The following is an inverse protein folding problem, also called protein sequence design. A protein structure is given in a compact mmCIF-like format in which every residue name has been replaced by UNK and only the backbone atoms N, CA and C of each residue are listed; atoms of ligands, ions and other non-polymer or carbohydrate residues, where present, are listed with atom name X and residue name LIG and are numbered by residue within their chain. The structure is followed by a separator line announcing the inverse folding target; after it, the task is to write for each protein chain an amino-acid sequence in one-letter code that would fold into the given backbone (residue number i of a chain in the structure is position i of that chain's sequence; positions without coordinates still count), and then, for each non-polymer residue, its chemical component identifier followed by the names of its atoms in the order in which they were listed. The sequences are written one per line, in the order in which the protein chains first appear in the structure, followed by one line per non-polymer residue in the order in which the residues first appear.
data_IF_057021239479
#
_entry.id   IF_057021239479
#
_cell.length_a   1.000
_cell.length_b   1.000
_cell.length_c   1.000
_cell.angle_alpha   90.00
_cell.angle_beta   90.00
_cell.angle_gamma   90.00
#
_symmetry.space_group_name_H-M   'P 1'
#
loop_
_entity.id
_entity.type
_entity.pdbx_description
1 polymer ?
#
# COMPACT_ATOMS: atom_id res chain seq x y z
N UNK A 1 8.68 -12.03 -2.46
CA UNK A 1 7.53 -12.55 -2.11
C UNK A 1 6.37 -12.43 -3.48
N UNK A 2 5.93 -13.71 -3.88
CA UNK A 2 4.54 -13.26 -4.75
C UNK A 2 3.69 -12.69 -4.42
N UNK A 3 2.91 -12.27 -4.96
CA UNK A 3 1.56 -11.45 -4.51
C UNK A 3 0.63 -11.29 -5.75
N UNK A 4 -0.62 -11.07 -5.71
CA UNK A 4 -1.48 -11.01 -6.98
C UNK A 4 -2.19 -9.80 -6.36
N UNK A 5 -2.74 -8.77 -6.62
CA UNK A 5 -3.25 -7.54 -6.61
C UNK A 5 -3.73 -7.31 -8.85
N UNK A 6 -5.11 -6.82 -8.27
CA UNK A 6 -5.74 -6.43 -9.53
C UNK A 6 -6.07 -7.88 -10.74
N UNK A 7 -5.44 -9.39 -9.81
CA UNK A 7 -5.24 -9.97 -10.60
C UNK A 7 -4.28 -9.97 -11.66
N UNK A 8 -2.96 -9.51 -11.23
CA UNK A 8 -1.56 -9.70 -11.98
C UNK A 8 -0.71 -10.06 -10.47
N UNK A 9 0.17 -10.50 -11.27
CA UNK A 9 1.65 -11.50 -10.04
C UNK A 9 2.15 -10.20 -9.81
N UNK A 10 2.73 -10.16 -8.90
CA UNK A 10 3.82 -9.41 -9.04
C UNK A 10 4.59 -10.13 -8.06
N UNK A 11 5.98 -9.44 -8.53
CA UNK A 11 7.11 -10.36 -7.29
C UNK A 11 7.94 -9.21 -6.20
N UNK A 12 6.97 -8.81 -5.30
CA UNK A 12 7.68 -7.45 -4.68
C UNK A 12 8.11 -8.12 -3.82
N UNK A 13 9.45 -7.13 -3.04
CA UNK A 13 11.00 -6.98 -2.14
C UNK A 13 11.01 -5.95 -1.02
N UNK A 14 10.78 -6.23 0.02
CA UNK A 14 10.86 -5.08 0.60
C UNK A 14 11.65 -4.10 0.73
N UNK A 15 13.08 -4.35 0.30
CA UNK A 15 13.91 -3.35 0.05
C UNK A 15 13.70 -3.04 -1.40
N UNK A 16 13.48 -3.01 -2.32
CA UNK A 16 12.50 -2.12 -3.28
C UNK A 16 11.27 -1.67 -3.24
N UNK A 17 10.54 -2.22 -2.70
CA UNK A 17 9.22 -1.19 -2.07
C UNK A 17 10.09 0.20 -1.80
N UNK A 18 10.68 -0.19 -0.66
CA UNK A 18 11.39 0.93 0.72
C UNK A 18 12.31 2.13 -1.06
N UNK A 19 12.88 1.38 -1.88
CA UNK A 19 14.02 1.96 -2.60
C UNK A 19 12.51 2.51 -3.59
N UNK A 20 11.87 2.08 -4.28
CA UNK A 20 10.87 2.93 -5.15
C UNK A 20 10.34 4.28 -4.08
N UNK A 21 9.71 3.85 -2.75
CA UNK A 21 9.05 4.88 -1.90
C UNK A 21 9.80 6.23 -1.68
N UNK A 22 11.69 5.75 -1.69
CA UNK A 22 12.49 6.56 -1.55
C UNK A 22 12.18 8.30 -1.92
N UNK A 23 12.47 9.20 -1.87
CA UNK A 23 12.50 10.10 -2.38
C UNK A 23 10.67 10.85 -2.95
N UNK A 24 9.62 9.94 -2.63
CA UNK A 24 8.23 9.79 -2.56
C UNK A 24 8.05 11.11 -1.64
N UNK A 25 7.10 11.79 -2.49
CA UNK A 25 6.15 12.80 -1.30
C UNK A 25 5.14 12.03 -0.58
N UNK A 26 4.55 12.11 0.80
CA UNK A 26 3.71 11.32 0.83
C UNK A 26 2.58 12.22 0.98
N UNK A 27 1.28 11.87 0.37
CA UNK A 27 0.33 12.35 -0.06
C UNK A 27 -0.67 12.77 1.18
N UNK A 28 -1.67 13.03 1.25
CA UNK A 28 -2.69 13.35 2.45
C UNK A 28 -3.46 12.00 2.98
N UNK A 29 -2.84 11.55 3.99
CA UNK A 29 -3.61 10.09 4.74
C UNK A 29 -5.27 10.60 4.96
N UNK A 30 -5.87 9.93 3.91
CA UNK A 30 -7.48 10.12 4.00
C UNK A 30 -7.84 9.01 4.46
N UNK A 31 -7.49 7.46 4.29
CA UNK A 31 -8.15 6.47 4.28
C UNK A 31 -6.75 5.39 4.66
N UNK A 32 -6.83 3.84 4.44
CA UNK A 32 -6.05 3.47 5.11
C UNK A 32 -4.54 4.07 4.52
N UNK A 33 -2.91 3.53 5.23
CA UNK A 33 -1.87 3.83 5.20
C UNK A 33 -1.05 3.19 5.81
N UNK A 34 0.03 2.81 5.51
CA UNK A 34 1.15 2.36 5.69
C UNK A 34 2.51 2.83 6.12
N UNK A 35 3.25 2.49 7.13
CA UNK A 35 4.63 2.97 7.51
C UNK A 35 5.45 2.74 6.95
N UNK A 36 6.43 3.27 6.09
CA UNK A 36 7.26 3.57 5.08
C UNK A 36 8.85 3.77 5.64
N UNK A 37 9.98 3.66 6.50
CA UNK A 37 10.85 4.08 6.77
C UNK A 37 10.72 4.98 8.10
N UNK A 38 9.98 6.43 7.94
CA UNK A 38 10.26 7.65 9.09
C UNK A 38 8.16 8.70 8.14
N UNK A 39 7.96 7.69 7.64
CA UNK A 39 6.73 8.54 6.71
C UNK A 39 6.06 7.59 6.71
N UNK A 40 4.44 8.47 6.53
CA UNK A 40 3.20 7.24 6.66
C UNK A 40 2.73 7.60 4.70
N UNK A 41 2.55 6.39 4.24
CA UNK A 41 1.81 6.64 3.07
C UNK A 41 0.49 5.99 2.66
N UNK A 42 -0.65 6.74 1.82
CA UNK A 42 -1.68 6.51 1.52
C UNK A 42 -1.54 5.10 1.17
N UNK A 43 -1.98 4.01 1.39
CA UNK A 43 -1.78 2.30 0.88
C UNK A 43 -1.56 2.47 -0.85
N UNK A 44 -3.54 3.39 -1.18
CA UNK A 44 -3.44 3.68 -2.79
C UNK A 44 -2.19 4.23 -3.58
N UNK A 45 -1.38 5.27 -3.14
CA UNK A 45 -0.07 5.78 -3.33
C UNK A 45 1.04 4.83 -3.60
N UNK A 46 0.89 4.28 -2.48
CA UNK A 46 2.32 2.93 -2.28
C UNK A 46 1.85 2.17 -3.50
N UNK A 47 0.48 1.39 -3.41
CA UNK A 47 -0.09 0.71 -4.31
C UNK A 47 0.61 0.96 -5.92
N UNK A 48 0.00 2.17 -6.53
CA UNK A 48 0.66 2.82 -7.79
C UNK A 48 1.69 3.30 -8.15
N UNK A 49 2.24 2.96 -7.28
CA UNK A 49 4.31 3.34 -7.50
C UNK A 49 4.97 1.85 -7.41
N UNK A 50 4.44 0.98 -6.91
CA UNK A 50 5.03 -0.42 -6.67
C UNK A 50 4.90 -1.73 -8.07
N UNK A 51 3.28 -1.29 -8.03
CA UNK A 51 2.99 -1.77 -9.34
C UNK A 51 2.81 -1.33 -10.63
N UNK A 52 2.90 0.31 -10.77
CA UNK A 52 2.52 0.62 -11.80
C UNK A 52 1.40 1.05 -11.98
N UNK A 53 0.20 0.46 -11.51
CA UNK A 53 -1.32 -0.08 -11.83
C UNK A 53 -1.69 1.56 -11.34
N UNK A 54 -2.91 1.95 -12.53
CA UNK A 54 -4.02 3.01 -11.92
C UNK A 54 -4.82 2.35 -10.62
N UNK A 55 -4.91 3.73 -9.82
CA UNK A 55 -5.63 3.55 -8.05
C UNK A 55 -6.90 2.88 -8.33
N UNK A 56 -7.38 3.11 -9.63
CA UNK A 56 -8.66 2.08 -10.29
C UNK A 56 -8.92 0.99 -10.48
N UNK A 57 -7.58 0.21 -10.52
CA UNK A 57 -7.58 -1.16 -10.86
C UNK A 57 -7.46 -1.91 -9.61
N UNK A 58 -7.24 -1.62 -8.66
CA UNK A 58 -6.94 -2.46 -7.41
C UNK A 58 -7.52 -1.46 -5.90
N UNK A 59 -7.51 -2.28 -5.04
CA UNK A 59 -8.34 -2.34 -3.56
C UNK A 59 -7.12 -2.10 -2.46
N UNK A 60 -7.09 -0.60 -1.78
CA UNK A 60 -6.71 -0.52 -0.51
C UNK A 60 -5.90 -2.37 0.00
N UNK A 61 -6.90 -3.00 0.29
CA UNK A 61 -7.32 -3.91 1.15
C UNK A 61 -6.32 -4.79 0.23
N UNK A 62 -6.30 -5.40 -1.06
CA UNK A 62 -5.09 -6.01 -1.67
C UNK A 62 -4.08 -6.08 -1.11
N UNK A 63 -3.90 -4.73 -1.38
CA UNK A 63 -2.37 -3.82 -1.16
C UNK A 63 -1.70 -3.61 0.34
N UNK A 64 -2.85 -3.96 1.29
CA UNK A 64 -2.45 -4.09 2.44
C UNK A 64 -2.06 -5.16 2.88
N UNK A 65 -2.54 -6.39 2.14
CA UNK A 65 -2.05 -8.07 2.48
C UNK A 65 -0.85 -8.30 1.96
N UNK A 66 -0.75 -7.67 0.81
CA UNK A 66 0.83 -7.84 0.32
C UNK A 66 1.85 -6.88 1.29
N UNK A 67 1.77 -5.92 1.57
CA UNK A 67 2.73 -4.82 2.34
C UNK A 67 2.81 -5.94 4.08
N UNK A 68 1.63 -5.85 4.31
CA UNK A 68 1.35 -6.72 5.72
C UNK A 68 2.61 -8.13 5.53
N UNK A 69 2.60 -8.72 4.19
CA UNK A 69 3.03 -10.03 4.50
C UNK A 69 4.40 -9.75 4.25
N UNK A 70 4.64 -8.87 3.56
CA UNK A 70 6.20 -8.34 3.42
C UNK A 70 6.95 -7.39 5.05
N UNK A 71 5.89 -7.54 6.13
CA UNK A 71 6.12 -7.37 7.14
C UNK A 71 6.25 -5.65 7.32
N UNK A 72 5.51 -4.75 6.34
CA UNK A 72 5.39 -3.36 6.65
C UNK A 72 4.33 -3.09 7.91
N UNK A 73 4.47 -2.09 8.26
CA UNK A 73 3.31 -1.49 9.09
C UNK A 73 2.10 -1.05 8.31
N UNK A 74 0.98 -1.74 8.63
CA UNK A 74 0.00 -1.00 7.69
C UNK A 74 -1.28 -0.20 8.90
N UNK A 75 -1.69 0.70 8.41
CA UNK A 75 -2.56 1.43 9.37
C UNK A 75 -3.76 1.13 8.74
N UNK A 76 -5.25 0.72 8.90
CA UNK A 76 -6.37 0.48 8.46
C UNK A 76 -6.94 2.08 8.48
N UNK A 77 -7.93 2.58 7.38
CA UNK A 77 -8.62 3.47 7.49
C UNK A 77 -9.34 3.41 8.95
N UNK A 78 -9.78 4.81 9.25
CA UNK A 78 -10.44 4.64 10.52
C UNK A 78 -12.13 4.46 10.25
N UNK A 79 -12.95 3.11 10.21
CA UNK A 79 -13.66 2.28 9.71
C UNK A 79 -14.83 3.43 10.56
N UNK A 80 -15.22 3.99 9.50
CA UNK A 80 -16.86 4.46 9.65
C UNK A 80 -17.29 3.52 9.64
N UNK A 81 -17.62 2.79 11.09
CA UNK A 81 -18.45 1.78 11.58
C UNK A 81 -19.84 1.78 11.14
N UNK A 82 -20.21 0.58 10.24
CA UNK A 82 -21.66 1.09 9.73
C UNK A 82 -22.23 1.21 11.30
N UNK A 83 -22.61 2.26 11.57
CA UNK A 83 -24.12 2.31 12.83
C UNK A 83 -25.30 1.61 12.38
N UNK A 84 -25.48 0.50 12.86
CA UNK A 84 -26.44 -0.58 13.34
C UNK A 84 -27.83 -0.28 12.38
#
# INVERSE_FOLDING_TARGET
MRCVIARFSFDLIKDEVEKSMSGVKPEAVTEASVTIGRKQYPIKQVGAIITGQDRRDFTSTEVVRALTRLGFTCHPAPTTTPTL
#
